data_IF_752704291742
#
_entry.id   IF_752704291742
#
_cell.length_a   1.000
_cell.length_b   1.000
_cell.length_c   1.000
_cell.angle_alpha   90.00
_cell.angle_beta   90.00
_cell.angle_gamma   90.00
#
_symmetry.space_group_name_H-M   'P 1'
#
loop_
_entity.id
_entity.type
_entity.pdbx_description
1 polymer ?
#
# COMPACT_ATOMS: atom_id res chain seq x y z
N UNK A 1 -3.06 18.11 13.18
CA UNK A 1 -3.83 18.02 14.26
C UNK A 1 -4.07 17.09 15.51
N UNK A 2 -4.10 15.84 15.05
CA UNK A 2 -4.30 14.78 15.52
C UNK A 2 -3.71 14.21 16.69
N UNK A 3 -2.34 14.05 16.28
CA UNK A 3 -1.27 13.80 17.49
C UNK A 3 -1.08 14.43 18.43
N UNK A 4 -1.17 16.12 18.01
CA UNK A 4 -1.02 17.15 19.03
C UNK A 4 -1.84 17.23 19.98
N UNK A 5 -3.10 16.84 19.83
CA UNK A 5 -4.56 16.24 20.66
C UNK A 5 -4.16 15.35 21.77
N UNK A 6 -3.21 14.11 21.26
CA UNK A 6 -2.86 12.93 21.82
C UNK A 6 -2.09 13.35 23.30
N UNK A 7 -1.21 14.01 22.50
CA UNK A 7 0.06 14.99 23.29
C UNK A 7 -0.12 15.40 24.81
N UNK A 8 -1.29 16.42 24.40
CA UNK A 8 -1.98 17.06 25.35
C UNK A 8 -3.00 16.57 26.09
N UNK A 9 -3.21 14.81 25.83
CA UNK A 9 -4.68 14.66 26.66
C UNK A 9 -3.70 13.98 28.05
N UNK A 10 -4.16 14.52 29.20
CA UNK A 10 -3.98 13.66 30.18
C UNK A 10 -2.60 13.87 30.92
N UNK A 11 -2.24 14.58 30.22
CA UNK A 11 -0.45 14.78 31.00
C UNK A 11 -0.23 16.26 31.14
N UNK A 12 0.00 16.61 31.92
CA UNK A 12 0.89 18.41 32.47
C UNK A 12 2.08 18.76 31.63
N UNK A 13 2.33 17.94 31.27
CA UNK A 13 3.52 17.96 30.11
C UNK A 13 3.07 17.71 28.68
N UNK A 14 3.42 18.44 27.61
CA UNK A 14 2.97 17.75 26.29
C UNK A 14 4.24 16.54 26.00
N UNK A 15 4.03 15.54 26.07
CA UNK A 15 4.91 14.09 25.04
C UNK A 15 4.33 14.13 23.59
N UNK A 16 5.69 13.99 23.04
CA UNK A 16 5.22 12.94 21.41
C UNK A 16 6.40 11.87 21.76
N UNK A 17 6.44 11.14 22.81
CA UNK A 17 6.95 10.04 22.47
C UNK A 17 6.45 9.14 22.69
N UNK A 18 6.69 8.10 21.28
CA UNK A 18 5.76 7.05 20.81
C UNK A 18 5.24 6.04 22.20
N UNK A 19 6.19 5.72 22.82
CA UNK A 19 5.95 4.65 23.81
C UNK A 19 5.19 4.98 24.90
N UNK A 20 5.53 6.37 25.10
CA UNK A 20 4.32 7.20 26.31
C UNK A 20 2.57 6.98 25.53
N UNK A 21 2.77 7.40 24.64
CA UNK A 21 1.16 7.25 24.35
C UNK A 21 0.73 6.27 23.83
N UNK A 22 1.35 5.00 23.74
CA UNK A 22 0.71 4.02 23.20
C UNK A 22 0.22 3.50 24.82
N UNK A 23 1.01 3.45 25.80
CA UNK A 23 0.78 2.85 27.32
C UNK A 23 -0.31 3.80 28.12
N UNK A 24 -0.76 4.82 27.07
CA UNK A 24 -1.92 5.60 27.77
C UNK A 24 -3.39 4.81 27.50
N UNK A 25 -4.07 5.15 28.41
CA UNK A 25 -5.99 5.04 28.60
C UNK A 25 -6.49 6.03 27.79
N UNK A 26 -7.63 5.94 26.25
CA UNK A 26 -8.11 6.88 26.29
C UNK A 26 -10.06 6.57 26.10
N UNK A 27 -10.27 7.72 26.67
CA UNK A 27 -11.85 6.91 26.35
C UNK A 27 -11.77 6.90 24.68
N UNK A 28 -13.00 6.24 24.49
CA UNK A 28 -13.71 5.08 23.06
C UNK A 28 -14.01 6.00 21.99
N UNK A 29 -14.47 7.27 22.41
CA UNK A 29 -15.24 8.49 21.79
C UNK A 29 -13.43 9.09 20.72
N UNK A 30 -12.76 9.12 21.76
CA UNK A 30 -11.44 10.11 21.10
C UNK A 30 -11.04 9.14 20.16
N UNK A 31 -10.74 7.92 20.73
CA UNK A 31 -9.91 6.76 19.69
C UNK A 31 -10.75 7.07 18.39
N UNK A 32 -12.43 6.26 18.62
CA UNK A 32 -12.97 6.60 17.08
C UNK A 32 -12.40 7.48 16.08
N UNK A 33 -12.64 8.67 16.72
CA UNK A 33 -12.33 9.85 16.25
C UNK A 33 -11.09 10.37 15.38
N UNK A 34 -9.72 9.48 16.45
CA UNK A 34 -8.84 10.04 16.13
C UNK A 34 -7.97 8.64 15.18
N UNK A 35 -8.55 7.48 14.77
CA UNK A 35 -8.61 6.70 14.03
C UNK A 35 -9.47 6.37 13.20
N UNK A 36 -10.42 7.19 12.66
CA UNK A 36 -10.87 7.41 11.28
C UNK A 36 -10.46 8.47 10.54
N UNK A 37 -9.52 9.44 11.60
CA UNK A 37 -8.60 10.55 10.77
C UNK A 37 -7.41 10.13 10.49
N UNK A 38 -6.77 9.35 11.09
CA UNK A 38 -5.89 8.69 10.82
C UNK A 38 -5.99 7.86 9.64
N UNK A 39 -7.24 6.93 9.96
CA UNK A 39 -7.30 5.76 8.49
C UNK A 39 -7.39 6.28 6.94
N UNK A 40 -8.36 7.72 7.31
CA UNK A 40 -8.10 8.36 5.90
C UNK A 40 -6.81 8.97 5.51
N UNK A 41 -6.16 9.55 6.08
CA UNK A 41 -4.94 9.65 5.77
C UNK A 41 -4.20 9.07 5.62
N UNK A 42 -3.93 7.82 5.76
CA UNK A 42 -3.41 6.33 5.63
C UNK A 42 -3.96 5.94 4.42
N UNK A 43 -5.28 6.28 4.44
CA UNK A 43 -6.42 5.44 2.68
C UNK A 43 -6.07 6.06 1.71
N UNK A 44 -5.41 7.62 1.68
CA UNK A 44 -4.76 8.42 0.39
C UNK A 44 -3.80 7.29 0.17
N UNK A 45 -2.73 7.31 1.05
CA UNK A 45 -1.34 6.89 0.89
C UNK A 45 -1.02 5.05 0.26
N UNK A 46 -1.80 4.45 1.74
CA UNK A 46 -1.77 3.10 1.41
C UNK A 46 -3.52 3.04 0.05
N UNK A 47 -3.26 2.87 -0.92
CA UNK A 47 -4.77 3.62 -1.95
C UNK A 47 -5.52 2.78 -1.99
N UNK A 48 -6.68 2.97 -0.48
CA UNK A 48 -7.92 2.33 -0.09
C UNK A 48 -8.64 2.77 -1.22
N UNK A 49 -9.99 2.00 -1.18
CA UNK A 49 -10.89 2.73 -2.56
C UNK A 49 -11.74 3.57 -1.49
N UNK A 50 -12.43 4.73 -1.74
CA UNK A 50 -11.96 5.26 -3.15
C UNK A 50 -10.98 6.27 -3.45
N UNK A 51 -10.14 5.97 -2.48
CA UNK A 51 -9.10 7.06 -2.24
C UNK A 51 -7.57 6.58 -2.95
N UNK A 52 -7.74 5.96 -4.40
CA UNK A 52 -6.56 5.39 -5.25
C UNK A 52 -5.82 5.76 -6.34
N UNK A 53 -6.86 7.11 -6.97
CA UNK A 53 -7.78 7.68 -8.19
C UNK A 53 -5.44 8.20 -8.82
N UNK A 54 -4.96 8.78 -7.65
CA UNK A 54 -3.84 9.49 -7.96
C UNK A 54 -2.80 8.44 -8.22
N UNK A 55 -2.89 7.40 -7.77
CA UNK A 55 -2.02 6.35 -8.28
C UNK A 55 -1.70 5.85 -9.54
N UNK A 56 -2.29 5.21 -10.19
CA UNK A 56 -2.30 4.90 -11.74
C UNK A 56 -1.71 6.22 -12.77
N UNK A 57 -2.22 7.40 -12.12
CA UNK A 57 -1.68 8.82 -12.86
C UNK A 57 -0.35 8.81 -12.84
N UNK A 58 0.06 9.09 -11.27
CA UNK A 58 1.35 9.28 -10.77
C UNK A 58 2.45 8.05 -11.74
N UNK A 59 2.10 6.68 -11.54
CA UNK A 59 2.78 5.69 -12.38
C UNK A 59 2.78 5.78 -13.71
N UNK A 60 2.29 6.18 -14.24
CA UNK A 60 1.70 6.16 -15.66
C UNK A 60 2.76 7.51 -16.38
N UNK A 61 2.92 8.53 -15.42
CA UNK A 61 3.62 10.10 -15.52
C UNK A 61 4.97 9.92 -15.27
N UNK A 62 5.65 9.18 -14.69
CA UNK A 62 6.66 8.80 -13.39
C UNK A 62 7.56 7.98 -14.22
N UNK A 63 9.35 8.65 -14.32
CA UNK A 63 10.37 7.93 -14.51
C UNK A 63 10.56 6.19 -13.65
N UNK A 64 10.95 5.31 -14.65
CA UNK A 64 11.37 4.02 -13.68
C UNK A 64 11.77 3.78 -12.44
N UNK A 65 12.95 4.69 -12.74
CA UNK A 65 13.32 4.63 -10.92
C UNK A 65 12.16 5.37 -10.13
N UNK A 66 12.01 6.23 -10.30
CA UNK A 66 10.86 6.92 -9.02
C UNK A 66 9.64 5.90 -8.91
N UNK A 67 8.76 5.15 -9.89
CA UNK A 67 8.11 4.03 -9.81
C UNK A 67 8.55 2.98 -8.77
N UNK A 68 9.73 2.65 -8.91
CA UNK A 68 10.15 1.81 -8.09
C UNK A 68 10.18 1.91 -6.74
N UNK A 69 10.66 3.34 -6.53
CA UNK A 69 10.83 3.93 -5.12
C UNK A 69 9.26 4.13 -4.56
N UNK A 70 8.36 4.66 -5.19
CA UNK A 70 6.95 4.69 -5.17
C UNK A 70 6.07 3.58 -4.87
N UNK A 71 6.14 2.99 -5.41
CA UNK A 71 5.93 1.04 -5.21
C UNK A 71 6.42 0.64 -4.25
N UNK A 72 7.72 0.64 -4.57
CA UNK A 72 8.94 -0.02 -3.58
C UNK A 72 8.83 0.57 -1.58
N UNK A 73 8.83 1.95 -1.48
CA UNK A 73 9.03 2.42 -0.35
C UNK A 73 7.47 2.84 -0.08
N UNK A 74 7.08 3.93 -0.36
CA UNK A 74 6.08 4.68 -0.31
C UNK A 74 4.43 4.27 0.39
N UNK A 75 4.69 2.88 -0.71
CA UNK A 75 3.07 2.69 -0.70
C UNK A 75 3.13 2.01 1.13
N UNK A 76 4.63 1.14 0.75
CA UNK A 76 4.65 0.43 2.39
C UNK A 76 4.71 1.09 3.27
N UNK A 77 4.95 2.42 3.38
CA UNK A 77 4.81 3.24 4.41
C UNK A 77 3.82 3.75 4.98
N UNK A 78 2.56 3.85 3.99
CA UNK A 78 1.31 3.84 4.14
C UNK A 78 0.91 2.87 5.53
N UNK A 79 0.95 1.22 4.90
CA UNK A 79 0.59 0.20 5.52
C UNK A 79 1.23 -0.10 6.63
N UNK A 80 2.74 0.92 6.98
CA UNK A 80 3.52 0.74 8.04
C UNK A 80 2.95 1.62 9.32
N UNK A 81 2.09 2.86 8.31
CA UNK A 81 1.26 3.80 9.45
C UNK A 81 -0.01 3.09 9.53
N UNK A 82 -0.29 2.19 9.36
CA UNK A 82 -1.76 1.79 9.69
C UNK A 82 -1.68 0.67 11.29
N UNK A 83 -0.43 -0.06 10.59
CA UNK A 83 -0.28 -0.71 11.91
C UNK A 83 0.43 -0.26 13.38
N UNK A 84 1.24 1.00 13.09
CA UNK A 84 2.15 1.56 13.70
C UNK A 84 0.91 2.52 14.66
N UNK A 85 0.52 3.28 14.20
CA UNK A 85 -0.68 4.15 14.74
C UNK A 85 -1.93 3.40 14.68
N UNK A 86 -2.68 3.03 13.47
CA UNK A 86 -4.07 2.49 14.07
C UNK A 86 -4.42 1.29 14.83
N UNK A 87 -2.88 0.49 14.90
CA UNK A 87 -3.68 -1.02 15.31
C UNK A 87 -2.58 -0.90 17.08
N UNK A 88 -1.37 -0.32 17.67
CA UNK A 88 -0.98 -0.07 18.21
C UNK A 88 -1.31 0.94 18.95
N UNK A 89 -1.77 2.25 19.04
CA UNK A 89 -2.01 3.38 19.66
C UNK A 89 -3.40 3.31 19.70
N UNK A 90 -4.34 3.10 19.45
CA UNK A 90 -5.83 2.79 19.34
C UNK A 90 -6.55 1.45 19.27
N UNK A 91 -6.10 0.35 19.94
CA UNK A 91 -6.22 -0.86 20.06
C UNK A 91 -7.66 -1.13 20.18
N UNK A 92 -8.23 -0.02 20.78
CA UNK A 92 -9.91 -0.82 21.76
C UNK A 92 -11.11 -0.22 19.69
N UNK A 93 -10.31 0.91 19.27
CA UNK A 93 -10.99 1.44 17.90
C UNK A 93 -10.48 0.60 16.83
N UNK A 94 -9.53 0.03 17.02
CA UNK A 94 -8.62 -1.07 16.00
C UNK A 94 -10.37 -2.42 15.98
N UNK A 95 -10.43 -2.99 17.25
CA UNK A 95 -10.71 -4.02 17.00
C UNK A 95 -12.21 -4.04 16.99
N UNK A 96 -12.89 -2.72 16.80
CA UNK A 96 -14.17 -2.62 16.18
C UNK A 96 -13.97 -2.50 14.61
N UNK A 97 -13.29 -1.56 14.10
CA UNK A 97 -13.18 -1.67 13.02
C UNK A 97 -12.63 -2.57 11.89
N UNK A 98 -11.75 -3.67 12.69
CA UNK A 98 -11.27 -4.62 12.16
C UNK A 98 -11.97 -5.53 10.67
N UNK A 99 -13.18 -5.70 11.49
CA UNK A 99 -14.33 -6.91 10.02
C UNK A 99 -14.35 -6.07 9.14
N UNK A 100 -14.32 -4.46 9.27
CA UNK A 100 -14.84 -3.43 8.24
C UNK A 100 -13.49 -3.42 7.04
N UNK A 101 -12.55 -3.63 7.51
CA UNK A 101 -11.15 -2.95 6.85
C UNK A 101 -10.82 -4.33 6.35
N UNK A 102 -11.36 -5.74 6.90
CA UNK A 102 -10.89 -6.65 5.82
C UNK A 102 -12.39 -6.98 4.56
N UNK A 103 -12.92 -6.50 4.78
CA UNK A 103 -14.60 -6.59 3.78
C UNK A 103 -13.93 -5.18 2.90
N UNK A 104 -13.10 -4.21 2.89
CA UNK A 104 -12.45 -3.20 2.26
C UNK A 104 -11.24 -3.89 1.50
N UNK A 105 -10.38 -4.45 1.85
CA UNK A 105 -9.35 -5.02 1.64
C UNK A 105 -9.74 -6.38 0.26
N UNK A 106 -10.65 -6.65 0.97
CA UNK A 106 -11.24 -8.03 0.23
C UNK A 106 -11.34 -7.08 -1.23
N UNK A 107 -12.53 -6.59 -0.98
CA UNK A 107 -13.18 -5.60 -2.31
C UNK A 107 -11.79 -5.08 -3.41
N UNK A 108 -10.86 -4.57 -2.29
CA UNK A 108 -9.82 -3.79 -3.09
C UNK A 108 -8.95 -4.61 -3.87
N UNK A 109 -8.71 -5.92 -3.37
CA UNK A 109 -8.14 -6.79 -4.12
C UNK A 109 -8.81 -7.34 -5.66
N UNK A 110 -10.03 -7.78 -5.71
CA UNK A 110 -10.58 -8.03 -6.78
C UNK A 110 -10.90 -6.74 -7.25
N UNK A 111 -10.90 -5.74 -6.93
CA UNK A 111 -11.42 -4.21 -8.05
C UNK A 111 -9.49 -4.08 -8.80
N UNK A 112 -8.84 -4.26 -7.91
CA UNK A 112 -7.50 -4.03 -8.54
C UNK A 112 -7.11 -4.77 -9.97
N UNK A 113 -7.46 -6.39 -9.18
CA UNK A 113 -6.99 -7.49 -10.15
C UNK A 113 -7.95 -7.06 -11.41
N UNK A 114 -9.38 -6.51 -11.84
CA UNK A 114 -10.04 -6.57 -12.10
C UNK A 114 -9.52 -5.27 -13.18
N UNK A 115 -9.16 -3.81 -13.06
CA UNK A 115 -8.92 -3.05 -13.44
C UNK A 115 -7.35 -2.88 -14.06
N UNK A 116 -6.51 -4.40 -13.93
CA UNK A 116 -5.27 -4.16 -13.91
C UNK A 116 -5.23 -4.88 -15.19
N UNK A 117 -6.34 -6.07 -15.85
CA UNK A 117 -6.87 -6.65 -16.53
C UNK A 117 -7.04 -5.72 -17.96
N UNK A 118 -7.54 -4.72 -17.88
CA UNK A 118 -8.55 -3.56 -18.47
C UNK A 118 -7.10 -2.69 -18.89
N UNK A 119 -6.03 -2.42 -18.24
CA UNK A 119 -5.33 -1.37 -18.90
C UNK A 119 -4.26 -1.81 -20.09
N UNK A 120 -4.05 -0.73 -20.28
CA UNK A 120 -3.11 -0.95 -21.74
C UNK A 120 -1.92 -0.07 -22.33
N UNK A 121 -1.60 0.63 -20.62
CA UNK A 121 -0.63 1.60 -21.07
C UNK A 121 0.55 1.30 -21.19
N UNK A 122 0.95 -0.06 -21.25
CA UNK A 122 2.22 -0.86 -22.20
C UNK A 122 2.40 -1.03 -23.58
N UNK A 123 1.27 -0.59 -23.72
CA UNK A 123 1.20 -1.02 -25.53
C UNK A 123 0.92 0.72 -26.18
N UNK A 124 0.56 1.49 -25.05
CA UNK A 124 0.49 3.08 -25.51
C UNK A 124 1.92 3.51 -25.54
N UNK A 125 2.58 3.46 -24.47
CA UNK A 125 3.99 3.89 -24.36
C UNK A 125 4.77 2.80 -25.48
N UNK A 126 5.20 1.96 -25.80
CA UNK A 126 5.21 1.26 -26.63
C UNK A 126 4.92 1.96 -28.39
N UNK A 127 4.40 2.83 -28.94
CA UNK A 127 3.43 3.17 -29.61
C UNK A 127 4.54 3.11 -31.28
N UNK A 128 4.33 2.48 -32.28
CA UNK A 128 5.20 1.65 -33.37
C UNK A 128 5.95 2.57 -33.95
N UNK A 129 6.66 3.83 -33.75
CA UNK A 129 7.23 5.07 -33.96
C UNK A 129 8.84 3.99 -34.39
N UNK A 130 9.14 3.47 -33.55
CA UNK A 130 10.51 2.79 -34.32
C UNK A 130 10.90 0.94 -34.70
N UNK A 131 10.07 0.72 -34.61
CA UNK A 131 10.03 -0.61 -35.62
C UNK A 131 11.11 -1.46 -36.67
N UNK A 132 11.46 0.43 -37.30
CA UNK A 132 12.81 0.08 -38.56
C UNK A 132 14.03 0.47 -37.07
N UNK A 133 14.17 0.72 -36.01
CA UNK A 133 15.52 0.99 -35.18
C UNK A 133 15.35 -0.13 -33.97
N UNK A 134 14.49 -1.11 -34.57
CA UNK A 134 14.93 -2.60 -33.57
C UNK A 134 15.55 -3.32 -33.92
N UNK A 135 16.11 -2.88 -35.11
CA UNK A 135 17.25 -4.27 -34.94
C UNK A 135 18.61 -4.71 -34.24
N UNK A 136 18.39 -5.52 -33.78
CA UNK A 136 19.38 -6.31 -32.96
C UNK A 136 19.07 -6.60 -31.39
N UNK A 137 17.49 -5.96 -31.46
CA UNK A 137 16.77 -6.35 -30.19
C UNK A 137 16.65 -7.90 -29.79
N UNK A 138 16.68 -9.02 -30.53
CA UNK A 138 16.70 -10.06 -31.04
C UNK A 138 17.52 -10.56 -29.93
N UNK A 139 18.77 -10.54 -29.83
CA UNK A 139 20.04 -10.95 -29.26
C UNK A 139 19.68 -10.72 -27.32
N UNK A 140 19.27 -9.06 -26.99
CA UNK A 140 18.96 -8.90 -25.60
C UNK A 140 17.70 -9.59 -25.36
N UNK A 141 16.41 -9.79 -26.25
CA UNK A 141 15.09 -10.55 -26.01
C UNK A 141 15.09 -11.58 -24.82
N UNK A 142 15.78 -12.57 -25.06
CA UNK A 142 15.52 -13.93 -24.24
C UNK A 142 15.77 -13.45 -22.86
N UNK A 143 16.86 -12.90 -22.35
CA UNK A 143 17.24 -12.37 -21.11
C UNK A 143 16.44 -11.65 -20.44
N UNK A 144 15.71 -10.49 -21.35
CA UNK A 144 14.85 -9.76 -20.43
C UNK A 144 13.39 -10.52 -20.08
N UNK A 145 12.96 -11.34 -21.40
CA UNK A 145 12.25 -11.98 -21.14
C UNK A 145 11.96 -13.41 -19.95
N UNK A 146 12.89 -13.20 -19.79
CA UNK A 146 13.32 -14.75 -18.98
C UNK A 146 13.28 -13.92 -17.57
N UNK A 147 14.21 -12.24 -17.10
CA UNK A 147 13.50 -11.94 -16.14
C UNK A 147 12.55 -11.68 -15.65
N UNK A 148 11.80 -10.97 -16.71
CA UNK A 148 10.60 -10.62 -16.78
C UNK A 148 9.27 -11.86 -16.45
N UNK A 149 9.66 -12.73 -17.14
CA UNK A 149 8.80 -14.34 -16.48
C UNK A 149 8.99 -14.50 -15.18
N UNK A 150 10.36 -14.60 -14.75
CA UNK A 150 10.41 -14.76 -13.01
C UNK A 150 9.75 -13.74 -12.19
N UNK A 151 9.63 -12.71 -12.78
CA UNK A 151 9.17 -11.32 -12.03
C UNK A 151 7.78 -11.77 -11.52
N UNK A 152 6.83 -11.68 -12.67
CA UNK A 152 6.31 -12.35 -12.75
C UNK A 152 5.65 -12.93 -12.17
N UNK A 153 6.22 -14.44 -12.32
CA UNK A 153 5.72 -15.65 -11.21
C UNK A 153 5.58 -15.19 -9.96
N UNK A 154 6.77 -14.21 -9.52
CA UNK A 154 6.90 -13.97 -8.11
C UNK A 154 5.55 -12.78 -7.45
N UNK A 155 5.45 -12.15 -8.46
CA UNK A 155 3.98 -11.39 -8.16
C UNK A 155 3.09 -12.64 -8.20
N UNK A 156 2.57 -13.26 -9.03
CA UNK A 156 1.80 -14.08 -8.39
C UNK A 156 1.63 -15.49 -7.14
N UNK A 157 2.95 -15.35 -6.19
CA UNK A 157 2.86 -15.48 -5.09
C UNK A 157 3.15 -16.90 -5.30
N UNK A 158 3.64 -17.42 -6.34
CA UNK A 158 3.89 -18.93 -6.71
C UNK A 158 4.86 -19.61 -5.36
N UNK A 159 4.80 -20.95 -4.95
CA UNK A 159 4.65 -21.91 -3.84
C UNK A 159 6.55 -21.58 -4.45
N UNK A 160 7.40 -21.16 -2.79
CA UNK A 160 8.89 -20.77 -3.22
C UNK A 160 9.56 -19.53 -3.21
N UNK A 161 8.69 -18.78 -3.84
CA UNK A 161 8.72 -17.10 -3.82
C UNK A 161 8.00 -16.44 -2.21
N UNK A 162 9.20 -15.37 -2.24
CA UNK A 162 8.19 -14.46 -1.14
C UNK A 162 6.97 -13.56 -0.90
N UNK A 163 6.08 -13.69 -2.10
CA UNK A 163 5.07 -13.89 -2.34
C UNK A 163 3.77 -14.84 -1.67
N UNK A 164 4.32 -15.77 -1.81
CA UNK A 164 3.42 -16.98 -1.23
C UNK A 164 3.58 -17.29 0.01
N UNK A 165 4.86 -16.98 0.66
CA UNK A 165 4.80 -17.55 2.46
C UNK A 165 3.73 -15.98 2.76
N UNK A 166 4.17 -14.62 2.20
CA UNK A 166 3.07 -13.37 3.10
C UNK A 166 1.69 -13.85 2.66
N UNK A 167 1.43 -14.21 1.41
CA UNK A 167 -0.15 -14.62 1.54
C UNK A 167 -0.27 -15.69 2.14
N UNK A 168 0.17 -16.84 2.78
CA UNK A 168 0.23 -17.76 3.06
C UNK A 168 -0.23 -17.35 4.70
N UNK A 169 0.70 -16.70 5.24
CA UNK A 169 0.21 -15.73 6.45
C UNK A 169 -0.67 -15.40 6.73
N UNK A 170 -1.50 -14.82 5.92
CA UNK A 170 -2.60 -14.06 5.76
C UNK A 170 -3.92 -14.78 5.61
N UNK A 171 -3.56 -16.17 5.44
CA UNK A 171 -4.78 -16.90 5.32
C UNK A 171 -4.92 -17.81 6.48
N UNK A 172 -3.61 -17.62 7.30
CA UNK A 172 -3.69 -19.04 8.53
C UNK A 172 -4.14 -17.90 9.33
N UNK A 173 -3.39 -16.95 10.18
CA UNK A 173 -4.39 -15.83 10.79
C UNK A 173 -6.03 -15.37 10.41
#
# INVERSE_FOLDING_TARGET
>A
MGILGIGLYGSNEPTLNFETLTNQSYPVALEIILYTAFLIAFAVKSPIIPLHTWLPDTHGEAHYSTCMLLAGILLKMGAYGLVRINMELFSHAHSIFCPWLMILGSIQIIYAASTSFGQRTSYDRLRLLYLDEMGGMAIPMPKIFTIFTILSMASLALPGMSGFVAELIVFLE
#
